data_IF_903327414591
#
_entry.id   IF_903327414591
#
_cell.length_a   1.000
_cell.length_b   1.000
_cell.length_c   1.000
_cell.angle_alpha   90.00
_cell.angle_beta   90.00
_cell.angle_gamma   90.00
#
_symmetry.space_group_name_H-M   'P 1'
#
loop_
_entity.id
_entity.type
_entity.pdbx_description
1 polymer ?
#
# COMPACT_ATOMS: atom_id res chain seq x y z
N UNK A 1 -6.88 3.24 -20.02
CA UNK A 1 -6.13 4.84 -19.81
C UNK A 1 -5.46 4.80 -19.05
N UNK A 2 -4.59 6.52 -19.27
CA UNK A 2 -3.56 6.52 -18.19
C UNK A 2 -4.53 7.45 -16.78
N UNK A 3 -3.51 7.14 -16.05
CA UNK A 3 -4.25 7.25 -14.68
C UNK A 3 -4.17 9.11 -14.86
N UNK A 4 -3.71 9.95 -14.92
CA UNK A 4 -3.67 11.99 -14.84
C UNK A 4 -5.19 11.83 -15.78
N UNK A 5 -5.55 10.65 -16.72
CA UNK A 5 -6.92 11.01 -17.09
C UNK A 5 -8.07 10.70 -16.13
N UNK A 6 -8.11 9.78 -15.09
CA UNK A 6 -8.52 9.65 -14.61
C UNK A 6 -8.77 10.89 -12.98
N UNK A 7 -7.47 10.98 -13.07
CA UNK A 7 -7.50 12.29 -12.06
C UNK A 7 -8.37 13.72 -12.96
N UNK A 8 -8.34 13.62 -14.16
CA UNK A 8 -8.98 14.97 -14.86
C UNK A 8 -10.70 15.27 -15.09
N UNK A 9 -10.89 16.71 -15.17
CA UNK A 9 -12.63 16.40 -14.95
C UNK A 9 -13.19 15.82 -16.02
N UNK A 10 -12.23 16.38 -17.43
CA UNK A 10 -12.84 15.23 -19.00
C UNK A 10 -13.09 13.79 -18.42
N UNK A 11 -13.93 13.38 -18.49
CA UNK A 11 -13.93 11.71 -18.69
C UNK A 11 -15.07 11.10 -19.77
N UNK A 12 -14.96 12.34 -20.36
CA UNK A 12 -16.03 11.41 -21.61
C UNK A 12 -15.45 10.12 -22.45
N UNK A 13 -14.49 9.92 -22.53
CA UNK A 13 -13.29 8.93 -23.01
C UNK A 13 -13.15 7.67 -22.32
N UNK A 14 -13.71 7.35 -20.96
CA UNK A 14 -14.32 6.25 -20.39
C UNK A 14 -15.68 6.26 -19.85
N UNK A 15 -15.95 7.05 -19.32
CA UNK A 15 -17.28 7.21 -19.00
C UNK A 15 -18.72 6.06 -19.66
N UNK A 16 -18.56 5.65 -20.66
CA UNK A 16 -19.39 5.11 -21.57
C UNK A 16 -18.91 3.63 -21.60
N UNK A 17 -18.19 3.23 -20.83
CA UNK A 17 -17.24 2.06 -21.26
C UNK A 17 -17.59 0.97 -19.81
N UNK A 18 -18.06 -0.43 -20.20
CA UNK A 18 -18.25 -1.22 -19.44
C UNK A 18 -16.72 -1.94 -18.52
N UNK A 19 -15.48 -1.60 -18.98
CA UNK A 19 -14.09 -2.29 -18.57
C UNK A 19 -13.43 -0.51 -18.93
N UNK A 20 -12.76 -0.22 -17.07
CA UNK A 20 -12.18 0.39 -17.89
C UNK A 20 -10.53 0.10 -17.20
N UNK A 21 -9.29 -0.21 -17.75
CA UNK A 21 -8.30 -0.44 -17.75
C UNK A 21 -7.37 0.51 -17.40
N UNK A 22 -6.84 0.75 -16.12
CA UNK A 22 -5.80 1.95 -16.03
C UNK A 22 -4.39 1.59 -16.00
N UNK A 23 -3.47 1.75 -16.32
CA UNK A 23 -2.04 1.18 -16.02
C UNK A 23 -1.25 2.40 -15.85
N UNK A 24 0.02 2.04 -14.89
CA UNK A 24 0.71 2.82 -14.49
C UNK A 24 0.35 3.96 -13.51
N UNK A 25 -0.20 4.39 -12.48
CA UNK A 25 -0.29 4.95 -11.92
C UNK A 25 -0.50 4.90 -10.17
N UNK A 26 0.13 5.50 -9.57
CA UNK A 26 0.19 6.18 -8.01
C UNK A 26 -0.80 6.79 -7.50
N UNK A 27 -2.13 5.80 -7.53
CA UNK A 27 -2.79 6.25 -6.53
C UNK A 27 -3.00 6.86 -5.28
N UNK A 28 -1.97 7.23 -4.57
CA UNK A 28 -1.22 7.85 -3.35
C UNK A 28 -1.96 8.87 -2.49
N UNK A 29 -3.11 9.59 -3.69
CA UNK A 29 -4.45 10.29 -3.19
C UNK A 29 -5.65 9.70 -2.64
N UNK A 30 -5.79 9.90 -1.55
CA UNK A 30 -6.98 9.03 -0.95
C UNK A 30 -8.36 9.93 -1.64
N UNK A 31 -8.16 11.13 -2.25
CA UNK A 31 -9.21 11.37 -3.35
C UNK A 31 -9.66 10.50 -4.05
N UNK A 32 -8.61 9.63 -4.66
CA UNK A 32 -8.78 8.74 -6.00
C UNK A 32 -9.22 7.47 -5.62
N UNK A 33 -8.96 7.02 -4.81
CA UNK A 33 -9.65 5.85 -3.93
C UNK A 33 -11.07 6.21 -4.12
N UNK A 34 -11.37 7.20 -3.01
CA UNK A 34 -12.93 8.06 -2.53
C UNK A 34 -13.55 8.07 -4.18
N UNK A 35 -13.22 8.32 -5.20
CA UNK A 35 -14.14 8.48 -6.41
C UNK A 35 -13.60 7.53 -6.98
N UNK A 36 -12.95 6.48 -6.91
CA UNK A 36 -12.78 4.57 -7.34
C UNK A 36 -14.09 4.00 -6.30
N UNK A 37 -14.43 3.92 -5.45
CA UNK A 37 -15.06 3.27 -4.41
C UNK A 37 -16.57 3.89 -5.11
N UNK A 38 -16.78 5.50 -5.16
CA UNK A 38 -18.04 5.97 -5.68
C UNK A 38 -18.42 5.42 -6.68
N UNK A 39 -17.51 5.47 -7.67
CA UNK A 39 -17.95 5.19 -9.44
C UNK A 39 -17.92 3.57 -9.81
N UNK A 40 -17.56 2.92 -8.37
CA UNK A 40 -17.44 1.13 -8.50
C UNK A 40 -18.69 0.88 -8.42
N UNK A 41 -19.91 1.74 -7.48
CA UNK A 41 -21.55 1.75 -7.20
C UNK A 41 -22.02 2.21 -7.43
N UNK A 42 -21.66 3.47 -8.60
CA UNK A 42 -22.82 4.41 -8.64
C UNK A 42 -23.49 3.64 -9.99
N UNK A 43 -24.73 3.71 -10.18
CA UNK A 43 -25.19 3.24 -11.21
C UNK A 43 -25.68 4.92 -12.52
N UNK A 44 -25.42 5.68 -12.58
CA UNK A 44 -25.18 7.16 -12.95
C UNK A 44 -23.98 7.85 -12.54
N UNK A 45 -23.29 8.88 -13.51
CA UNK A 45 -22.30 9.47 -13.55
C UNK A 45 -22.34 11.00 -14.31
N UNK A 46 -21.75 12.05 -14.33
CA UNK A 46 -21.70 13.02 -14.87
C UNK A 46 -20.67 13.10 -15.91
N UNK A 47 -21.20 13.05 -17.23
CA UNK A 47 -20.34 12.56 -18.45
C UNK A 47 -19.80 14.44 -18.87
N UNK A 48 -18.44 14.41 -18.88
CA UNK A 48 -17.88 15.97 -19.10
C UNK A 48 -16.64 16.01 -20.24
N UNK A 49 -17.02 17.13 -21.02
CA UNK A 49 -16.09 16.87 -22.40
C UNK A 49 -16.01 18.24 -22.49
N UNK A 50 -15.11 18.71 -23.49
CA UNK A 50 -14.10 20.35 -23.49
C UNK A 50 -15.28 20.68 -24.30
N UNK A 51 -15.79 22.04 -24.27
CA UNK A 51 -17.12 22.45 -24.64
C UNK A 51 -17.67 22.32 -25.20
N UNK A 52 -18.31 21.26 -24.45
CA UNK A 52 -19.99 20.55 -24.27
C UNK A 52 -20.73 20.74 -22.62
N UNK A 53 -22.02 20.61 -23.16
CA UNK A 53 -22.33 20.64 -21.66
C UNK A 53 -22.32 18.95 -21.08
N UNK A 54 -22.29 19.40 -19.56
CA UNK A 54 -22.31 18.09 -18.70
C UNK A 54 -23.58 17.84 -19.18
N UNK A 55 -23.69 16.44 -19.20
CA UNK A 55 -24.55 15.20 -19.25
C UNK A 55 -24.69 13.80 -18.43
N UNK A 56 -25.76 13.94 -17.69
CA UNK A 56 -25.78 12.68 -16.76
C UNK A 56 -26.09 11.84 -17.49
N UNK A 57 -25.37 10.33 -17.36
CA UNK A 57 -25.50 9.04 -18.57
C UNK A 57 -25.42 8.03 -17.09
N UNK A 58 -25.90 6.77 -17.82
CA UNK A 58 -25.63 5.54 -16.72
C UNK A 58 -24.38 5.04 -16.65
N UNK A 59 -24.12 4.70 -15.70
CA UNK A 59 -22.74 4.32 -15.53
C UNK A 59 -22.44 2.81 -14.80
N UNK A 60 -21.80 1.86 -15.67
CA UNK A 60 -21.80 0.70 -15.83
C UNK A 60 -20.42 -0.05 -15.42
N UNK A 61 -19.11 1.06 -15.47
CA UNK A 61 -17.84 0.53 -15.44
C UNK A 61 -17.49 -0.34 -14.28
N UNK A 62 -16.48 -1.56 -14.68
CA UNK A 62 -15.53 -2.03 -13.92
C UNK A 62 -14.14 -1.81 -13.88
N UNK A 63 -13.80 -1.59 -12.89
CA UNK A 63 -12.24 -1.18 -13.16
C UNK A 63 -11.34 -2.18 -12.93
N UNK A 64 -10.15 -2.08 -13.81
CA UNK A 64 -9.08 -2.92 -13.26
C UNK A 64 -7.77 -1.94 -13.34
N UNK A 65 -6.83 -2.01 -12.03
CA UNK A 65 -5.88 -1.68 -12.30
C UNK A 65 -4.71 -2.25 -12.59
N UNK A 66 -3.80 -2.16 -12.94
CA UNK A 66 -2.32 -2.50 -13.22
C UNK A 66 -1.02 -1.32 -12.49
N UNK A 67 -0.33 -2.24 -11.90
CA UNK A 67 0.73 -1.41 -11.26
C UNK A 67 1.83 -2.73 -11.16
N UNK A 68 2.83 -2.22 -10.84
CA UNK A 68 4.39 -2.74 -11.12
C UNK A 68 4.67 -2.22 -9.39
N UNK A 69 4.03 -1.46 -8.96
CA UNK A 69 4.43 -1.28 -7.32
C UNK A 69 3.32 -2.23 -6.49
N UNK A 70 3.90 -3.17 -6.01
CA UNK A 70 3.00 -3.94 -4.76
C UNK A 70 2.37 -3.33 -3.70
N UNK A 71 3.20 -2.41 -3.17
CA UNK A 71 3.65 -1.64 -1.56
C UNK A 71 2.43 -0.37 -1.62
N UNK A 72 2.61 0.25 -2.45
CA UNK A 72 1.53 1.96 -2.51
C UNK A 72 0.84 2.15 -3.90
N UNK A 73 0.07 1.41 -4.37
CA UNK A 73 -0.19 1.74 -5.34
C UNK A 73 -1.80 2.46 -5.34
N UNK A 74 -2.24 2.23 -4.17
CA UNK A 74 -3.56 2.37 -4.05
C UNK A 74 -3.98 2.52 -2.27
N UNK A 75 -4.83 3.48 -1.66
CA UNK A 75 -4.72 3.50 0.03
C UNK A 75 -6.00 2.88 -0.32
N UNK A 76 -5.76 1.61 0.98
CA UNK A 76 -7.10 1.06 1.39
C UNK A 76 -7.25 0.32 2.59
N UNK A 77 -8.25 1.23 3.25
CA UNK A 77 -8.59 1.04 4.80
C UNK A 77 -9.02 -0.54 5.21
N UNK A 78 -9.11 -1.26 6.05
CA UNK A 78 -9.07 -2.51 6.63
C UNK A 78 -10.60 -3.01 6.15
N UNK A 79 -11.71 -2.03 6.35
CA UNK A 79 -12.77 -2.24 6.12
C UNK A 79 -13.41 -2.09 5.18
N UNK A 80 -12.20 -2.34 3.83
CA UNK A 80 -12.89 -1.39 2.87
C UNK A 80 -12.93 -3.31 1.68
N UNK A 81 -14.48 -3.20 1.27
CA UNK A 81 -14.55 -4.36 0.63
C UNK A 81 -14.69 -4.55 -0.86
N UNK A 82 -14.16 -3.93 -1.37
CA UNK A 82 -14.85 -3.44 -3.03
C UNK A 82 -13.41 -3.68 -3.83
N UNK A 83 -12.24 -4.16 -3.45
CA UNK A 83 -10.74 -3.92 -3.60
C UNK A 83 -10.40 -5.85 -4.18
N UNK A 84 -10.12 -6.06 -5.32
CA UNK A 84 -9.55 -7.35 -5.39
C UNK A 84 -8.25 -7.31 -5.48
N UNK A 85 -6.93 -7.52 -5.07
CA UNK A 85 -5.65 -7.45 -5.44
C UNK A 85 -5.29 -9.06 -5.86
N UNK A 86 -4.72 -8.91 -6.95
CA UNK A 86 -4.03 -10.15 -7.41
C UNK A 86 -2.57 -10.21 -7.72
N UNK A 87 -1.60 -10.29 -7.12
CA UNK A 87 -0.16 -11.09 -7.61
C UNK A 87 -0.06 -11.79 -8.85
N UNK A 88 0.17 -11.25 -9.96
CA UNK A 88 0.68 -12.11 -11.03
C UNK A 88 1.80 -12.35 -10.90
N UNK A 89 2.26 -14.21 -11.62
CA UNK A 89 3.20 -14.49 -11.73
C UNK A 89 4.09 -14.08 -12.85
N UNK A 90 5.38 -13.70 -12.92
CA UNK A 90 6.11 -13.20 -14.06
C UNK A 90 6.12 -14.45 -15.22
N UNK A 91 5.56 -14.11 -16.37
CA UNK A 91 5.67 -15.80 -17.68
C UNK A 91 7.12 -15.65 -17.54
N UNK A 92 7.57 -17.00 -17.57
CA UNK A 92 8.67 -17.71 -17.16
C UNK A 92 9.94 -17.96 -18.72
N UNK A 93 8.60 -17.97 -19.81
CA UNK A 93 9.11 -18.01 -21.29
C UNK A 93 8.61 -16.83 -22.27
N UNK A 94 9.63 -16.40 -22.51
CA UNK A 94 9.14 -14.90 -24.11
C UNK A 94 8.60 -15.68 -24.90
N UNK A 95 7.80 -15.16 -25.31
CA UNK A 95 7.18 -15.64 -26.77
C UNK A 95 7.11 -14.33 -27.60
N UNK A 96 8.07 -14.15 -28.81
CA UNK A 96 7.86 -12.54 -29.55
C UNK A 96 6.52 -12.63 -30.02
N UNK A 97 5.45 -13.46 -30.28
CA UNK A 97 3.95 -13.24 -31.35
C UNK A 97 2.92 -13.36 -30.13
N UNK A 98 3.58 -13.64 -28.64
CA UNK A 98 2.43 -13.38 -26.98
C UNK A 98 1.01 -12.70 -28.35
N UNK A 99 1.11 -11.66 -28.63
CA UNK A 99 -0.01 -10.34 -28.74
C UNK A 99 -1.16 -11.01 -29.40
N UNK A 100 -0.08 -11.35 -30.65
CA UNK A 100 -0.96 -12.71 -31.56
C UNK A 100 -1.96 -13.50 -31.09
N UNK A 101 -1.06 -14.10 -30.20
CA UNK A 101 -1.52 -15.83 -30.17
C UNK A 101 -3.05 -14.86 -28.90
N UNK A 102 -2.59 -13.76 -28.10
CA UNK A 102 -3.61 -13.68 -27.44
C UNK A 102 -5.27 -13.28 -28.18
N UNK A 103 -4.67 -12.62 -29.44
CA UNK A 103 -5.73 -11.87 -29.89
C UNK A 103 -6.38 -12.80 -30.58
N UNK A 104 -5.55 -14.22 -30.82
CA UNK A 104 -6.80 -15.13 -31.55
C UNK A 104 -7.29 -16.23 -30.68
N UNK A 105 -7.00 -15.62 -29.03
CA UNK A 105 -7.32 -16.53 -28.43
C UNK A 105 -9.38 -15.80 -27.76
N UNK A 106 -8.99 -14.86 -28.41
CA UNK A 106 -10.56 -13.77 -27.60
C UNK A 106 -11.31 -14.17 -28.13
N UNK A 107 -11.76 -15.20 -29.30
CA UNK A 107 -13.23 -15.55 -29.64
C UNK A 107 -13.75 -17.03 -28.89
N UNK A 108 -12.25 -17.65 -28.56
CA UNK A 108 -12.37 -19.04 -27.83
C UNK A 108 -13.01 -18.78 -26.25
N UNK A 109 -12.45 -17.38 -25.66
CA UNK A 109 -12.35 -16.65 -24.30
C UNK A 109 -14.10 -16.49 -24.30
N UNK A 110 -14.01 -15.41 -25.08
CA UNK A 110 -15.78 -14.63 -25.01
C UNK A 110 -16.58 -16.37 -24.96
N UNK A 111 -16.56 -16.97 -25.96
CA UNK A 111 -17.21 -18.20 -26.06
C UNK A 111 -17.51 -18.94 -24.73
N UNK A 112 -15.93 -19.26 -23.63
CA UNK A 112 -16.05 -19.89 -23.00
C UNK A 112 -16.84 -19.11 -21.66
N UNK A 113 -16.80 -17.55 -21.79
CA UNK A 113 -17.57 -16.96 -20.70
C UNK A 113 -18.39 -16.95 -20.85
N UNK A 114 -19.32 -16.92 -22.04
CA UNK A 114 -20.88 -17.26 -22.17
C UNK A 114 -21.51 -18.54 -22.08
N UNK A 115 -20.64 -19.65 -21.78
CA UNK A 115 -21.31 -20.99 -21.40
C UNK A 115 -20.75 -21.13 -20.39
N UNK A 116 -19.56 -20.46 -19.75
CA UNK A 116 -19.38 -21.16 -17.98
C UNK A 116 -20.50 -20.76 -16.85
N UNK A 117 -21.13 -21.33 -16.01
CA UNK A 117 -21.98 -21.48 -14.86
C UNK A 117 -20.87 -20.15 -13.65
N UNK A 118 -21.82 -19.66 -13.05
CA UNK A 118 -20.95 -18.44 -12.13
C UNK A 118 -20.67 -19.38 -11.32
N UNK A 119 -19.22 -19.39 -10.92
CA UNK A 119 -18.37 -20.32 -9.83
C UNK A 119 -19.23 -19.57 -8.01
N UNK A 120 -19.92 -18.43 -8.00
CA UNK A 120 -20.45 -17.94 -6.91
C UNK A 120 -21.64 -17.30 -6.96
N UNK A 121 -22.68 -17.57 -6.17
CA UNK A 121 -23.81 -16.80 -6.13
C UNK A 121 -23.56 -15.54 -5.50
N UNK A 122 -24.44 -14.54 -5.77
CA UNK A 122 -24.89 -13.48 -5.53
C UNK A 122 -24.97 -13.31 -3.93
N UNK A 123 -23.99 -12.90 -3.02
CA UNK A 123 -24.05 -12.88 -1.50
C UNK A 123 -24.32 -11.76 -1.46
N UNK A 124 -23.78 -10.90 -1.58
CA UNK A 124 -24.01 -9.31 -1.30
C UNK A 124 -24.23 -8.50 -2.70
N UNK A 125 -24.71 -7.20 -2.06
CA UNK A 125 -24.34 -6.21 -2.88
C UNK A 125 -23.09 -5.92 -4.10
N UNK A 126 -21.87 -6.37 -3.74
CA UNK A 126 -20.74 -6.48 -4.48
C UNK A 126 -20.63 -8.15 -5.30
N UNK A 127 -21.32 -8.95 -4.89
CA UNK A 127 -21.47 -10.01 -5.50
C UNK A 127 -20.51 -11.01 -4.59
N UNK A 128 -19.27 -10.60 -4.07
CA UNK A 128 -18.56 -11.55 -3.40
C UNK A 128 -18.60 -11.26 -1.60
N UNK A 129 -18.28 -11.95 -0.76
CA UNK A 129 -18.02 -11.48 0.56
C UNK A 129 -16.61 -11.06 0.72
N UNK A 130 -16.96 -10.36 1.73
CA UNK A 130 -14.81 -9.77 2.03
C UNK A 130 -13.94 -10.63 2.40
N UNK A 131 -14.45 -12.19 2.76
CA UNK A 131 -14.35 -13.11 3.17
C UNK A 131 -13.01 -13.87 1.75
N UNK A 132 -13.90 -13.71 0.68
CA UNK A 132 -13.74 -14.31 -0.87
C UNK A 132 -12.57 -13.29 -1.47
N UNK A 133 -12.83 -12.20 -1.48
CA UNK A 133 -11.83 -11.15 -1.44
C UNK A 133 -10.50 -10.77 -1.44
N UNK A 134 -10.49 -11.73 0.25
CA UNK A 134 -9.07 -11.27 1.04
C UNK A 134 -7.81 -11.99 0.69
N UNK A 135 -7.03 -11.58 -0.28
CA UNK A 135 -5.74 -12.40 -0.86
C UNK A 135 -4.83 -12.39 0.15
N UNK A 136 -3.67 -12.82 -0.01
CA UNK A 136 -1.93 -12.55 1.03
C UNK A 136 -2.12 -10.98 0.45
N UNK A 137 -2.24 -10.72 -0.60
CA UNK A 137 -1.49 -9.48 -1.64
C UNK A 137 -2.48 -8.37 -1.25
N UNK A 138 -3.30 -8.32 -0.82
CA UNK A 138 -4.55 -7.09 -0.50
C UNK A 138 -4.06 -7.09 1.66
N UNK A 139 -4.13 -8.18 2.14
CA UNK A 139 -3.41 -8.24 3.14
C UNK A 139 -2.04 -6.96 3.64
N UNK A 140 -1.11 -7.57 3.14
CA UNK A 140 -0.21 -6.58 2.69
C UNK A 140 -0.28 -5.25 2.48
N UNK A 141 -0.80 -5.31 1.59
CA UNK A 141 -0.95 -3.58 1.30
C UNK A 141 -2.00 -3.21 2.38
N UNK A 142 -2.74 -3.44 2.92
CA UNK A 142 -3.81 -3.25 3.67
C UNK A 142 -2.44 -2.63 5.38
N UNK A 143 -2.07 -3.79 5.78
CA UNK A 143 -1.00 -3.79 6.69
C UNK A 143 -0.06 -2.27 6.28
N UNK A 144 0.54 -2.69 5.08
CA UNK A 144 1.79 -1.56 4.92
C UNK A 144 1.05 -0.07 5.06
N UNK A 145 -0.38 0.05 4.33
CA UNK A 145 -1.03 1.34 4.28
C UNK A 145 -1.24 1.86 5.84
N UNK A 146 -1.90 1.07 6.40
CA UNK A 146 -2.59 1.49 7.85
C UNK A 146 -1.29 1.23 8.87
N UNK A 147 0.39 0.44 8.46
CA UNK A 147 1.12 0.47 9.61
C UNK A 147 2.59 1.57 9.01
N UNK A 148 2.10 2.81 8.05
CA UNK A 148 3.54 3.32 7.68
C UNK A 148 4.68 4.33 8.23
N UNK A 149 4.20 4.26 9.63
CA UNK A 149 5.02 4.68 10.98
C UNK A 149 5.96 2.99 11.43
N UNK A 150 5.39 2.28 11.49
CA UNK A 150 5.81 1.16 12.06
C UNK A 150 6.47 0.37 10.73
N UNK A 151 6.71 0.67 9.65
CA UNK A 151 7.29 -0.22 8.41
C UNK A 151 8.84 0.55 8.76
N UNK A 152 8.60 2.25 8.44
CA UNK A 152 9.55 2.57 8.32
C UNK A 152 10.80 2.30 9.58
N UNK A 153 10.11 2.58 10.70
CA UNK A 153 10.87 2.26 11.92
C UNK A 153 11.67 0.80 11.78
N UNK A 154 10.56 -0.23 11.20
CA UNK A 154 11.47 -1.82 10.72
C UNK A 154 12.23 -1.29 9.94
N UNK A 155 12.31 -0.58 8.90
CA UNK A 155 13.11 -0.57 7.99
C UNK A 155 14.92 -0.08 8.61
N UNK A 156 14.55 1.20 8.94
CA UNK A 156 15.59 2.52 9.55
C UNK A 156 16.20 1.12 11.00
N UNK A 157 15.32 0.77 11.57
CA UNK A 157 15.97 -0.17 12.82
C UNK A 157 16.96 -1.85 12.20
N UNK A 158 15.94 -2.48 11.03
CA UNK A 158 17.14 -3.40 10.29
C UNK A 158 18.31 -2.81 9.27
N UNK A 159 17.86 -2.01 8.84
CA UNK A 159 19.37 -0.92 8.54
C UNK A 159 20.46 -1.04 9.46
N UNK A 160 19.94 -0.29 10.91
CA UNK A 160 21.20 -0.15 11.69
C UNK A 160 21.96 -1.14 12.15
N UNK A 161 20.72 -2.18 12.40
CA UNK A 161 21.59 -3.70 12.97
C UNK A 161 22.52 -4.02 12.28
N UNK A 162 22.01 -4.24 10.59
CA UNK A 162 23.11 -5.15 9.61
C UNK A 162 24.16 -3.78 9.64
N UNK A 163 24.29 -2.63 10.10
CA UNK A 163 25.36 -1.84 10.20
C UNK A 163 26.25 -2.02 11.33
N UNK A 164 25.60 -2.25 12.44
CA UNK A 164 26.49 -1.97 13.60
C UNK A 164 26.51 -3.01 14.02
N UNK A 165 25.87 -4.16 13.94
CA UNK A 165 26.19 -5.56 13.87
C UNK A 165 25.90 -5.45 15.80
N UNK A 166 24.95 -4.80 16.15
CA UNK A 166 24.51 -5.00 17.52
C UNK A 166 23.30 -5.72 17.79
N UNK A 167 23.53 -6.34 19.04
CA UNK A 167 22.12 -7.50 19.45
C UNK A 167 21.15 -6.77 20.09
N UNK A 168 21.51 -5.34 20.87
CA UNK A 168 20.43 -4.33 20.95
C UNK A 168 20.87 -3.03 20.89
N UNK A 169 19.75 -2.30 20.97
CA UNK A 169 19.45 -0.88 20.78
C UNK A 169 18.81 0.11 21.38
N UNK A 170 19.12 0.83 22.28
CA UNK A 170 18.47 1.75 23.27
C UNK A 170 18.23 3.54 22.79
N UNK A 171 17.35 3.44 22.85
CA UNK A 171 16.65 4.57 22.26
C UNK A 171 15.66 5.05 23.11
N UNK A 172 15.43 6.74 23.14
CA UNK A 172 14.06 7.48 23.30
C UNK A 172 13.90 7.48 21.96
N UNK A 173 12.17 7.71 22.03
CA UNK A 173 11.07 8.30 20.56
C UNK A 173 11.85 9.39 20.11
N UNK A 174 12.46 10.20 20.92
CA UNK A 174 13.04 11.18 19.82
C UNK A 174 14.33 10.80 19.17
N UNK A 175 15.37 9.68 19.63
CA UNK A 175 16.23 9.70 18.90
C UNK A 175 15.86 8.86 17.93
N UNK A 176 14.82 7.65 17.47
CA UNK A 176 14.39 7.46 16.35
C UNK A 176 13.68 8.04 15.62
N UNK A 177 12.86 9.56 15.96
CA UNK A 177 12.58 10.23 15.20
C UNK A 177 13.59 11.08 14.42
N UNK A 178 14.34 11.47 15.58
CA UNK A 178 15.78 12.09 14.94
C UNK A 178 16.18 11.05 13.53
N UNK A 179 16.34 10.29 13.74
CA UNK A 179 16.96 9.34 12.81
C UNK A 179 15.86 9.16 11.33
N UNK A 180 14.75 8.67 11.80
CA UNK A 180 13.93 8.70 10.75
C UNK A 180 13.98 9.64 9.53
N UNK A 181 13.36 10.80 10.32
CA UNK A 181 13.70 12.15 9.32
C UNK A 181 14.83 12.62 8.74
N UNK A 182 16.10 11.82 8.96
CA UNK A 182 17.22 12.26 8.71
C UNK A 182 17.35 11.33 7.25
N UNK A 183 16.89 9.26 7.20
CA UNK A 183 16.64 8.39 7.01
C UNK A 183 15.60 8.88 5.95
N UNK A 184 14.56 9.30 6.44
CA UNK A 184 13.38 9.37 5.32
C UNK A 184 13.34 10.82 5.15
N UNK A 185 13.04 11.95 4.01
CA UNK A 185 12.51 12.73 3.42
C UNK A 185 11.14 12.86 4.01
N UNK A 186 11.13 14.45 5.33
CA UNK A 186 10.28 14.81 5.71
C UNK A 186 8.45 13.75 5.70
N UNK A 187 8.85 13.38 7.15
CA UNK A 187 7.62 12.42 7.85
C UNK A 187 7.07 13.43 8.53
N UNK A 188 5.81 13.62 8.52
CA UNK A 188 4.74 13.86 9.48
C UNK A 188 4.47 13.81 10.91
N UNK A 189 5.17 12.79 11.05
CA UNK A 189 4.98 11.96 12.17
C UNK A 189 5.93 12.51 13.43
N UNK A 190 5.44 12.67 14.62
CA UNK A 190 5.66 13.50 16.10
C UNK A 190 6.06 12.48 16.55
N UNK A 191 6.79 12.53 18.29
CA UNK A 191 7.35 12.33 18.99
C UNK A 191 6.40 11.24 19.69
N UNK A 192 5.29 11.71 19.88
CA UNK A 192 4.04 11.24 20.20
C UNK A 192 3.42 9.91 19.68
N UNK A 193 3.72 10.25 18.21
CA UNK A 193 3.23 8.61 17.34
C UNK A 193 4.36 7.79 17.72
N UNK A 194 5.60 8.15 17.47
CA UNK A 194 6.60 6.91 17.79
C UNK A 194 6.28 6.35 19.03
N UNK A 195 6.04 6.79 19.94
CA UNK A 195 6.12 6.70 21.61
C UNK A 195 4.46 5.57 21.87
N UNK A 196 3.93 6.13 20.89
CA UNK A 196 2.37 5.29 20.92
C UNK A 196 2.61 3.84 19.99
N UNK A 197 3.39 3.58 19.43
CA UNK A 197 4.39 2.35 18.46
C UNK A 197 4.68 2.05 19.79
N UNK A 198 6.06 2.47 20.05
CA UNK A 198 6.83 1.67 21.32
C UNK A 198 6.01 0.97 22.04
N UNK A 199 4.94 2.05 22.96
CA UNK A 199 4.29 1.78 23.97
C UNK A 199 2.76 0.41 23.95
N UNK A 200 1.91 0.66 22.78
CA UNK A 200 1.07 0.31 22.79
C UNK A 200 0.76 -0.28 21.80
N UNK A 201 1.44 -0.55 20.69
CA UNK A 201 1.67 -1.80 19.52
C UNK A 201 2.41 -2.38 19.41
N UNK A 202 3.89 -2.31 20.03
CA UNK A 202 5.15 -2.95 20.03
C UNK A 202 5.38 -3.45 21.51
N UNK A 203 4.12 -2.98 22.88
CA UNK A 203 4.48 -2.93 24.62
C UNK A 203 5.87 -3.02 24.92
N UNK A 204 6.49 -2.28 24.41
CA UNK A 204 7.80 -2.20 25.06
C UNK A 204 7.75 -1.45 26.19
N UNK A 205 8.26 -1.42 27.28
CA UNK A 205 8.12 -0.29 28.69
C UNK A 205 9.28 0.10 28.96
N UNK A 206 9.62 1.61 28.94
CA UNK A 206 10.72 2.25 28.90
C UNK A 206 11.29 2.12 30.57
N UNK A 207 12.80 2.03 30.40
CA UNK A 207 13.61 1.87 31.70
C UNK A 207 12.65 2.78 33.13
N UNK A 208 12.22 2.38 34.65
CA UNK A 208 12.01 3.52 35.43
C UNK A 208 12.51 4.82 35.77
N UNK A 209 13.49 4.59 35.64
CA UNK A 209 14.17 5.83 35.90
C UNK A 209 15.46 6.18 34.83
N UNK A 210 15.96 7.36 34.92
CA UNK A 210 16.69 7.87 33.92
C UNK A 210 18.08 7.31 34.02
N UNK A 211 18.56 6.39 33.07
CA UNK A 211 19.72 5.65 33.31
C UNK A 211 20.72 6.52 32.14
N UNK A 212 22.13 6.01 32.09
CA UNK A 212 22.81 6.37 31.02
C UNK A 212 22.77 5.30 30.11
N UNK A 213 22.60 5.56 28.89
CA UNK A 213 22.53 5.07 27.35
C UNK A 213 23.67 4.96 26.60
N UNK A 214 23.67 4.73 25.20
CA UNK A 214 24.48 4.59 24.32
C UNK A 214 23.33 5.05 23.12
N UNK A 215 23.17 6.19 22.89
CA UNK A 215 22.02 6.84 21.79
C UNK A 215 22.75 6.70 20.69
N UNK A 216 22.47 6.28 19.55
CA UNK A 216 22.76 6.44 18.02
C UNK A 216 22.43 7.05 17.36
N UNK A 217 22.68 7.89 16.69
CA UNK A 217 22.37 9.22 15.83
C UNK A 217 23.01 9.09 14.86
N UNK A 218 22.37 9.07 13.20
CA UNK A 218 22.79 9.05 11.70
C UNK A 218 23.02 10.76 11.26
N UNK A 219 24.25 10.77 10.36
CA UNK A 219 24.46 11.95 9.87
C UNK A 219 23.58 11.66 8.26
N UNK A 220 24.16 13.22 8.09
CA UNK A 220 23.65 13.43 6.43
C UNK A 220 24.13 12.11 5.42
N UNK A 221 24.99 11.76 5.82
CA UNK A 221 26.03 10.53 5.29
C UNK A 221 25.14 9.15 5.27
N UNK A 222 24.26 9.16 6.10
CA UNK A 222 23.81 7.57 6.75
C UNK A 222 24.42 6.68 7.65
N UNK A 223 25.56 6.96 8.05
CA UNK A 223 26.56 6.65 8.97
C UNK A 223 25.77 6.79 10.39
N UNK A 224 25.91 5.89 11.52
CA UNK A 224 25.46 5.68 12.82
C UNK A 224 26.93 5.82 13.24
N UNK A 225 26.60 6.97 14.56
CA UNK A 225 27.68 7.09 15.54
C UNK A 225 26.97 7.57 16.68
N UNK A 226 27.65 7.14 17.92
CA UNK A 226 27.38 7.17 19.05
C UNK A 226 27.50 8.32 19.71
N UNK A 227 26.93 8.33 20.91
CA UNK A 227 26.88 9.29 22.24
C UNK A 227 26.07 8.55 23.12
N UNK A 228 26.63 9.63 24.35
CA UNK A 228 26.16 9.38 26.08
C UNK A 228 25.43 10.19 26.21
N UNK A 229 24.02 9.46 26.53
CA UNK A 229 23.12 10.25 27.10
C UNK A 229 22.26 9.41 28.36
N UNK A 230 21.41 10.50 28.53
CA UNK A 230 20.56 9.95 30.20
C UNK A 230 18.96 10.17 29.45
N UNK A 231 18.64 9.46 30.03
CA UNK A 231 17.26 8.85 30.29
C UNK A 231 16.76 7.69 29.84
N UNK A 232 15.14 7.88 29.86
CA UNK A 232 14.17 6.57 30.48
C UNK A 232 14.33 5.62 28.67
N UNK A 233 14.99 5.06 28.10
CA UNK A 233 15.13 4.60 27.05
C UNK A 233 14.45 3.38 27.04
N UNK A 234 13.94 3.11 25.48
CA UNK A 234 13.31 1.51 25.53
C UNK A 234 14.90 0.48 24.73
N UNK A 235 14.63 -0.73 25.03
CA UNK A 235 15.27 -1.17 24.45
C UNK A 235 14.97 -2.32 23.50
N UNK A 236 15.56 -2.29 22.04
CA UNK A 236 15.23 -3.03 21.28
C UNK A 236 15.79 -4.26 20.83
N UNK A 237 15.38 -5.41 20.49
CA UNK A 237 16.62 -6.28 20.06
C UNK A 237 16.79 -6.53 18.69
N UNK A 238 17.91 -6.87 18.07
CA UNK A 238 17.64 -7.36 16.80
C UNK A 238 16.79 -8.41 16.31
N UNK A 239 16.92 -9.27 17.12
CA UNK A 239 15.94 -10.54 16.48
C UNK A 239 14.45 -10.40 16.71
N UNK A 240 13.86 -9.08 17.32
CA UNK A 240 12.52 -8.51 17.19
C UNK A 240 12.04 -7.89 16.08
N UNK A 241 13.41 -7.02 15.78
CA UNK A 241 13.26 -6.28 14.58
C UNK A 241 13.43 -7.26 13.27
N UNK A 242 13.97 -8.03 12.98
CA UNK A 242 14.56 -9.24 12.04
C UNK A 242 13.24 -10.46 11.94
N UNK A 243 12.14 -10.81 13.06
CA UNK A 243 10.87 -11.01 12.98
C UNK A 243 10.07 -10.30 12.23
N UNK A 244 9.85 -9.27 12.59
CA UNK A 244 9.05 -7.94 11.86
C UNK A 244 9.08 -7.97 10.61
N UNK A 245 10.34 -7.44 9.95
CA UNK A 245 11.00 -7.00 8.73
C UNK A 245 10.36 -8.39 7.84
N UNK A 246 11.32 -9.49 8.27
CA UNK A 246 10.42 -11.09 7.52
C UNK A 246 9.01 -11.00 7.52
N UNK A 247 8.29 -10.41 8.89
CA UNK A 247 6.40 -10.68 8.87
C UNK A 247 5.96 -9.43 7.92
N UNK A 248 7.11 -8.42 7.35
CA UNK A 248 6.64 -7.51 6.34
C UNK A 248 6.95 -7.66 5.17
N UNK A 249 7.66 -8.84 5.32
CA UNK A 249 8.38 -8.69 3.54
C UNK A 249 7.71 -10.38 2.87
N UNK A 250 7.36 -10.74 4.23
CA UNK A 250 6.69 -12.39 3.73
C UNK A 250 5.15 -12.35 3.26
#
# INVERSE_FOLDING_TARGET
>A
IKGDSFGSQFNADWTSMLIVAIVEEFFDKKEITERLKYLSTTDKDKKEAKGKDREEVDFFAKFILCSNNEDNFIQIDENEVRFWILKIKPIKSERTEFLRDLTSEIPYFLNYLIQRPFNRQKKTRMWFTHTELRTTALQKLVWKNNNKLESRIIELLFEFFETVEDLEINAVPQDILNMLNKMFKSSYWTINDVRKLLKEVWKFEPQKNSLAYIKYDMDYGGSFFQQNKLGRYFTIKRNFISQKFDEMMS
#
